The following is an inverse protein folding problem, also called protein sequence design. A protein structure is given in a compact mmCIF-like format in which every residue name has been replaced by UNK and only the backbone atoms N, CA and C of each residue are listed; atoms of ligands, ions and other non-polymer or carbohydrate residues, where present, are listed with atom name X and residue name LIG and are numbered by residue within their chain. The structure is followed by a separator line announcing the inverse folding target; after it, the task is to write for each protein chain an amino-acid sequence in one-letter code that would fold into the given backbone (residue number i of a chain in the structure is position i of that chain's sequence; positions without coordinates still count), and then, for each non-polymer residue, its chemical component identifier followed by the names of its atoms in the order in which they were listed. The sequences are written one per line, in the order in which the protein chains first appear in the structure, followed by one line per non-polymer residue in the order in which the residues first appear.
data_IF_605239760391
#
_entry.id   IF_605239760391
#
_cell.length_a   1.000
_cell.length_b   1.000
_cell.length_c   1.000
_cell.angle_alpha   90.00
_cell.angle_beta   90.00
_cell.angle_gamma   90.00
#
_symmetry.space_group_name_H-M   'P 1'
#
loop_
_entity.id
_entity.type
_entity.pdbx_description
1 polymer ?
#
# COMPACT_ATOMS: atom_id res chain seq x y z
N UNK A 1 34.34 61.13 -16.32
CA UNK A 1 32.84 60.56 -16.67
C UNK A 1 33.23 58.68 -16.07
N UNK A 2 34.40 58.60 -16.13
CA UNK A 2 34.84 57.11 -15.77
C UNK A 2 34.29 56.38 -14.35
N UNK A 3 34.33 57.10 -13.97
CA UNK A 3 33.55 56.30 -12.60
C UNK A 3 32.26 55.72 -12.45
N UNK A 4 31.35 56.90 -12.96
CA UNK A 4 30.17 56.64 -13.08
C UNK A 4 29.29 55.23 -13.90
N UNK A 5 30.31 54.98 -14.88
CA UNK A 5 30.00 53.92 -16.02
C UNK A 5 30.68 52.70 -15.41
N UNK A 6 31.78 52.69 -14.27
CA UNK A 6 32.42 51.35 -13.37
C UNK A 6 30.85 51.27 -11.81
N UNK A 7 30.05 52.33 -11.91
CA UNK A 7 28.74 52.11 -10.80
C UNK A 7 27.94 50.98 -11.24
N UNK A 8 27.43 51.68 -12.25
CA UNK A 8 26.79 51.29 -13.24
C UNK A 8 26.97 49.59 -13.52
N UNK A 9 27.94 49.39 -14.04
CA UNK A 9 28.41 48.07 -14.20
C UNK A 9 28.14 46.90 -13.07
N UNK A 10 28.66 47.44 -12.01
CA UNK A 10 28.48 46.83 -11.10
C UNK A 10 27.23 46.36 -10.18
N UNK A 11 26.75 47.55 -10.63
CA UNK A 11 25.39 47.22 -9.89
C UNK A 11 24.47 46.09 -10.72
N UNK A 12 24.56 45.91 -12.45
CA UNK A 12 23.91 45.51 -13.24
C UNK A 12 24.28 44.05 -12.99
N UNK A 13 25.84 43.88 -12.49
CA UNK A 13 26.44 42.65 -12.36
C UNK A 13 25.47 41.93 -11.07
N UNK A 14 25.56 43.19 -9.93
CA UNK A 14 24.47 42.36 -8.33
C UNK A 14 23.64 42.38 -8.83
N UNK A 15 22.91 42.89 -9.42
CA UNK A 15 21.47 43.02 -9.98
C UNK A 15 21.41 41.33 -10.18
N UNK A 16 22.05 40.82 -11.68
CA UNK A 16 21.83 40.05 -12.61
C UNK A 16 21.74 38.65 -11.81
N UNK A 17 22.91 39.11 -10.82
CA UNK A 17 23.51 37.62 -10.17
C UNK A 17 22.29 37.08 -8.75
N UNK A 18 21.86 38.12 -8.22
CA UNK A 18 20.08 38.25 -7.41
C UNK A 18 19.32 38.02 -8.12
N UNK A 19 18.80 38.83 -9.23
CA UNK A 19 17.50 37.96 -10.12
C UNK A 19 17.80 36.36 -10.11
N UNK A 20 18.79 36.14 -10.74
CA UNK A 20 19.01 34.78 -11.38
C UNK A 20 19.17 33.72 -9.93
N UNK A 21 19.59 34.09 -8.62
CA UNK A 21 19.45 33.62 -7.66
C UNK A 21 18.35 33.21 -6.86
N UNK A 22 17.21 34.32 -7.44
CA UNK A 22 16.16 34.23 -7.15
C UNK A 22 14.95 33.29 -7.49
N UNK A 23 15.43 33.75 -9.22
CA UNK A 23 14.81 32.74 -9.90
C UNK A 23 14.93 31.34 -9.97
N UNK A 24 16.10 30.64 -9.34
CA UNK A 24 16.81 29.31 -8.93
C UNK A 24 16.16 29.16 -8.32
N UNK A 25 15.86 30.08 -7.28
CA UNK A 25 15.21 29.53 -5.62
C UNK A 25 13.54 28.99 -6.08
N UNK A 26 12.73 30.47 -6.30
CA UNK A 26 11.09 29.67 -7.19
C UNK A 26 11.45 28.21 -8.02
N UNK A 27 12.05 27.85 -8.64
CA UNK A 27 12.22 26.95 -9.61
C UNK A 27 12.56 25.59 -8.46
N UNK A 28 13.43 25.71 -7.74
CA UNK A 28 14.26 25.04 -6.65
C UNK A 28 12.41 24.99 -6.25
N UNK A 29 11.92 25.78 -5.12
CA UNK A 29 10.80 25.21 -4.17
C UNK A 29 9.82 24.68 -5.42
N UNK A 30 9.29 25.29 -6.13
CA UNK A 30 8.54 24.82 -7.42
C UNK A 30 8.25 23.21 -7.23
N UNK A 31 9.53 22.58 -7.67
CA UNK A 31 10.31 21.76 -8.09
C UNK A 31 9.92 20.62 -6.82
N UNK A 32 10.63 21.34 -5.87
CA UNK A 32 10.23 20.35 -4.03
C UNK A 32 8.98 20.34 -3.98
N UNK A 33 8.17 21.05 -4.46
CA UNK A 33 6.59 21.42 -4.00
C UNK A 33 6.00 20.40 -4.84
N UNK A 34 6.27 20.15 -5.98
CA UNK A 34 5.90 19.05 -6.93
C UNK A 34 5.80 17.85 -6.99
N UNK A 35 7.43 17.83 -6.28
CA UNK A 35 7.41 16.18 -5.72
C UNK A 35 6.73 15.41 -5.24
N UNK A 36 6.92 17.08 -3.63
CA UNK A 36 5.88 16.72 -2.40
C UNK A 36 4.25 16.08 -2.48
N UNK A 37 4.22 17.29 -3.59
CA UNK A 37 2.52 17.27 -4.24
C UNK A 37 2.15 15.42 -4.53
N UNK A 38 3.28 14.91 -5.71
CA UNK A 38 3.08 13.94 -6.09
C UNK A 38 3.01 12.63 -5.04
N UNK A 39 3.98 12.73 -4.13
CA UNK A 39 4.11 11.67 -2.93
C UNK A 39 3.09 12.17 -2.08
N UNK A 40 2.36 12.51 -1.85
CA UNK A 40 0.78 13.31 -1.09
C UNK A 40 -0.09 12.12 -1.98
N UNK A 41 0.07 12.66 -3.42
CA UNK A 41 -1.34 12.00 -4.26
C UNK A 41 -1.15 10.40 -4.57
N UNK A 42 0.13 9.74 -4.29
CA UNK A 42 1.01 8.44 -4.46
C UNK A 42 0.44 7.69 -3.11
N UNK A 43 0.67 8.79 -2.14
CA UNK A 43 0.16 8.03 -0.58
C UNK A 43 -1.43 7.95 -0.54
N UNK A 44 -2.15 9.06 -1.00
CA UNK A 44 -3.09 8.78 -1.06
C UNK A 44 -4.30 8.08 -1.66
N UNK A 45 -3.53 8.09 -3.07
CA UNK A 45 -4.27 6.71 -4.07
C UNK A 45 -3.77 4.96 -3.43
N UNK A 46 -2.38 4.73 -2.34
CA UNK A 46 -2.20 3.35 -1.79
C UNK A 46 -2.87 3.51 -0.69
N UNK A 47 -3.76 4.39 0.11
CA UNK A 47 -4.56 4.35 1.52
C UNK A 47 -5.62 3.74 0.57
N UNK A 48 -6.06 4.36 -0.64
CA UNK A 48 -7.51 4.21 -1.30
C UNK A 48 -7.60 3.06 -1.35
N UNK A 49 -6.49 2.44 -2.00
CA UNK A 49 -6.12 0.99 -2.54
C UNK A 49 -6.34 0.09 -1.58
N UNK A 50 -5.68 0.26 -0.48
CA UNK A 50 -5.68 -0.40 0.50
C UNK A 50 -6.53 -0.06 1.24
N UNK A 51 -7.80 0.66 1.34
CA UNK A 51 -8.74 0.66 2.03
C UNK A 51 -10.11 -0.34 1.35
N UNK A 52 -9.75 -0.36 -0.09
CA UNK A 52 -10.68 -0.91 -1.14
C UNK A 52 -10.50 -2.69 -0.78
N UNK A 53 -8.82 -2.86 -0.71
CA UNK A 53 -8.58 -4.07 -0.69
C UNK A 53 -9.56 -5.00 0.73
N UNK A 54 -9.23 -3.85 1.96
CA UNK A 54 -9.55 -4.27 2.89
C UNK A 54 -11.38 -4.69 2.71
N UNK A 55 -11.85 -3.75 2.46
CA UNK A 55 -13.58 -4.07 2.10
C UNK A 55 -13.72 -5.30 1.16
N UNK A 56 -12.78 -4.93 0.32
CA UNK A 56 -13.00 -6.28 -0.62
C UNK A 56 -12.83 -7.85 0.00
N UNK A 57 -11.59 -7.86 0.61
CA UNK A 57 -11.09 -9.24 1.34
C UNK A 57 -12.07 -9.36 2.44
N UNK A 58 -12.47 -8.08 3.10
CA UNK A 58 -13.39 -7.83 4.33
C UNK A 58 -14.75 -8.71 4.19
N UNK A 59 -15.26 -8.48 2.94
CA UNK A 59 -16.69 -8.78 2.19
C UNK A 59 -16.54 -10.20 2.02
N UNK A 60 -15.45 -10.57 1.07
CA UNK A 60 -15.31 -12.38 0.79
C UNK A 60 -14.96 -12.78 2.19
N UNK A 61 -14.30 -12.65 3.22
CA UNK A 61 -13.93 -13.55 3.97
C UNK A 61 -15.48 -13.74 4.81
N UNK A 62 -16.45 -12.77 5.17
CA UNK A 62 -17.43 -13.04 5.67
C UNK A 62 -18.59 -13.93 4.84
N UNK A 63 -18.50 -13.64 3.78
CA UNK A 63 -19.11 -14.47 2.14
C UNK A 63 -19.04 -15.83 2.62
N UNK A 64 -17.60 -15.95 2.80
CA UNK A 64 -17.06 -17.03 3.04
C UNK A 64 -17.80 -18.06 4.43
N UNK A 65 -17.40 -17.29 5.62
CA UNK A 65 -17.89 -17.37 6.57
C UNK A 65 -19.28 -17.83 6.52
N UNK A 66 -19.82 -17.01 5.95
CA UNK A 66 -21.58 -17.06 5.94
C UNK A 66 -22.12 -18.42 5.65
N UNK A 67 -21.36 -18.26 3.93
CA UNK A 67 -21.70 -19.78 3.19
C UNK A 67 -21.30 -21.16 3.64
N UNK A 68 -20.82 -21.02 5.18
CA UNK A 68 -20.44 -22.54 5.38
C UNK A 68 -18.66 -23.13 4.44
N UNK A 69 -18.03 -24.19 4.85
CA UNK A 69 -17.75 -24.46 3.85
C UNK A 69 -18.22 -25.17 2.96
N UNK A 70 -18.76 -24.89 1.71
CA UNK A 70 -19.31 -25.22 0.85
C UNK A 70 -18.34 -26.20 0.08
N UNK A 71 -18.14 -27.60 0.51
CA UNK A 71 -17.56 -28.53 -0.38
C UNK A 71 -17.45 -27.83 -1.78
N UNK A 72 -16.41 -27.54 -2.60
CA UNK A 72 -15.90 -27.00 -3.22
C UNK A 72 -15.21 -28.63 -4.03
N UNK A 73 -16.44 -29.23 -4.55
CA UNK A 73 -15.33 -30.25 -5.23
C UNK A 73 -14.31 -29.76 -6.11
N UNK A 74 -13.27 -30.55 -6.04
CA UNK A 74 -11.71 -30.91 -6.42
C UNK A 74 -10.95 -31.20 -5.78
N UNK A 75 -11.11 -32.36 -5.33
CA UNK A 75 -9.67 -33.59 -4.96
C UNK A 75 -8.45 -32.86 -4.14
N UNK A 76 -8.38 -33.39 -2.93
CA UNK A 76 -7.40 -33.50 -2.50
C UNK A 76 -7.54 -33.53 -0.85
N UNK A 77 -8.05 -35.43 -0.88
CA UNK A 77 -7.77 -35.85 0.78
C UNK A 77 -7.83 -35.04 2.16
N UNK A 78 -8.75 -34.65 2.17
CA UNK A 78 -9.57 -34.16 3.40
C UNK A 78 -10.72 -34.41 4.19
N UNK A 79 -11.15 -35.20 3.85
CA UNK A 79 -12.51 -35.92 4.21
C UNK A 79 -12.53 -35.39 5.95
N UNK A 80 -13.41 -34.54 6.17
CA UNK A 80 -13.15 -34.34 7.35
C UNK A 80 -13.87 -35.54 8.69
N UNK A 81 -12.17 -36.71 8.55
CA UNK A 81 -12.68 -37.71 9.18
C UNK A 81 -13.18 -37.26 10.78
N UNK A 82 -14.39 -38.08 10.45
CA UNK A 82 -15.42 -37.83 11.31
C UNK A 82 -15.18 -38.65 12.90
N UNK A 83 -14.30 -38.56 13.64
CA UNK A 83 -13.71 -39.13 14.90
C UNK A 83 -14.71 -39.19 15.43
N UNK A 84 -15.32 -40.75 15.78
CA UNK A 84 -16.35 -40.97 16.11
C UNK A 84 -15.87 -41.61 17.34
N UNK A 85 -15.49 -41.18 18.63
CA UNK A 85 -15.12 -41.62 20.23
C UNK A 85 -16.47 -43.09 20.34
N UNK A 86 -16.16 -44.01 20.73
CA UNK A 86 -17.14 -45.41 20.93
C UNK A 86 -16.18 -45.27 22.11
N UNK A 87 -16.48 -46.28 23.02
CA UNK A 87 -16.50 -46.49 24.11
C UNK A 87 -16.44 -48.25 24.11
N UNK A 88 -14.99 -48.65 24.41
CA UNK A 88 -15.06 -49.82 24.18
C UNK A 88 -14.62 -50.59 25.36
N UNK A 89 -14.75 -51.64 25.37
CA UNK A 89 -14.88 -52.77 26.76
C UNK A 89 -13.49 -52.63 27.29
N UNK A 90 -12.04 -51.82 26.45
CA UNK A 90 -10.96 -51.55 27.09
C UNK A 90 -10.52 -50.03 26.91
N UNK A 91 -11.55 -49.30 26.89
CA UNK A 91 -11.47 -47.53 27.22
C UNK A 91 -12.42 -47.39 26.25
N UNK A 92 -11.96 -45.85 26.27
CA UNK A 92 -12.45 -44.89 24.55
C UNK A 92 -11.37 -45.69 23.21
N UNK A 93 -11.65 -45.73 22.02
CA UNK A 93 -11.41 -46.15 21.27
C UNK A 93 -11.81 -44.75 20.32
N UNK A 94 -11.13 -44.56 19.08
CA UNK A 94 -11.29 -43.43 18.09
C UNK A 94 -10.84 -44.11 16.56
N UNK A 95 -11.96 -44.24 15.83
CA UNK A 95 -12.07 -44.82 14.87
C UNK A 95 -12.85 -43.79 13.87
N UNK A 96 -11.68 -43.87 12.61
CA UNK A 96 -11.58 -43.23 12.00
C UNK A 96 -12.90 -43.65 10.43
N UNK A 97 -13.82 -43.19 10.61
CA UNK A 97 -14.94 -43.96 9.06
C UNK A 97 -14.24 -43.75 7.61
N UNK A 98 -13.15 -43.79 7.78
CA UNK A 98 -12.68 -43.42 5.94
C UNK A 98 -11.70 -45.08 5.57
N UNK A 99 -12.58 -44.74 4.53
CA UNK A 99 -11.77 -46.47 3.65
C UNK A 99 -10.41 -46.09 2.99
N UNK A 100 -9.51 -46.74 3.52
CA UNK A 100 -8.58 -46.72 2.52
C UNK A 100 -8.61 -47.72 2.00
#
# INVERSE_FOLDING_TARGET
MTEANNSSERIAQGAGRFVRALAAGVIAIAFIGLVLFLAAVLTAAAIAAIGVALLAGGAWWLWTKIRGPRNRGGDDNGDPTLLVARRGPNGWTVEGTGRF
#
